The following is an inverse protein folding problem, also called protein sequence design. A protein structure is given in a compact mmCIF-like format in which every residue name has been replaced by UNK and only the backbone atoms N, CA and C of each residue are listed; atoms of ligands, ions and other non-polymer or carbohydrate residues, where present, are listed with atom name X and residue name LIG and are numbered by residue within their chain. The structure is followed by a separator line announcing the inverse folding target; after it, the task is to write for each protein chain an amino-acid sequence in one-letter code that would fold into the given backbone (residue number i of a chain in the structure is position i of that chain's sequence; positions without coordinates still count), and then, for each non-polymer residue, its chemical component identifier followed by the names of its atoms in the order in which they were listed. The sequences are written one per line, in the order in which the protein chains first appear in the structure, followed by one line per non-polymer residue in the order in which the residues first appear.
data_IF_241881999426
#
_entry.id   IF_241881999426
#
_cell.length_a   1.000
_cell.length_b   1.000
_cell.length_c   1.000
_cell.angle_alpha   90.00
_cell.angle_beta   90.00
_cell.angle_gamma   90.00
#
_symmetry.space_group_name_H-M   'P 1'
#
loop_
_entity.id
_entity.type
_entity.pdbx_description
1 polymer ?
#
# COMPACT_ATOMS: atom_id res chain seq x y z
N UNK A 1 11.72 3.13 1.27
CA UNK A 1 10.35 2.44 1.66
C UNK A 1 10.55 1.26 1.92
N UNK A 2 9.80 0.51 2.45
CA UNK A 2 10.45 -1.09 3.29
C UNK A 2 8.75 -1.99 3.08
N UNK A 3 7.47 -0.93 3.53
CA UNK A 3 6.22 -1.64 4.05
C UNK A 3 5.05 -0.96 3.40
N UNK A 4 4.82 -1.79 3.11
CA UNK A 4 2.95 -1.34 2.98
C UNK A 4 2.20 -1.24 3.57
N UNK A 5 0.99 -0.62 3.94
CA UNK A 5 -0.18 0.14 4.78
C UNK A 5 -0.87 0.02 4.13
N UNK A 6 -2.47 -0.68 4.93
CA UNK A 6 -3.49 -1.14 3.60
C UNK A 6 -4.01 -0.38 5.17
N UNK A 7 -5.48 0.97 5.03
CA UNK A 7 -6.46 1.02 5.62
C UNK A 7 -7.42 1.32 5.41
N UNK A 8 -9.14 1.58 6.07
CA UNK A 8 -10.04 2.01 5.48
C UNK A 8 -10.47 3.29 5.86
N UNK A 9 -10.88 4.45 4.98
CA UNK A 9 -10.96 5.80 5.65
C UNK A 9 -12.89 5.69 5.78
N UNK A 10 -13.46 6.09 6.40
CA UNK A 10 -14.54 6.49 6.14
C UNK A 10 -15.29 7.65 4.91
N UNK A 11 -15.73 7.67 4.41
CA UNK A 11 -16.18 8.73 3.50
C UNK A 11 -15.32 9.69 2.93
N UNK A 12 -13.72 8.46 2.83
CA UNK A 12 -12.85 9.11 1.65
C UNK A 12 -13.09 9.33 0.08
N UNK A 13 -12.96 10.16 -0.39
CA UNK A 13 -13.21 11.03 -1.77
C UNK A 13 -12.23 10.07 -2.42
N UNK A 14 -12.57 9.45 -3.01
CA UNK A 14 -11.38 8.57 -3.97
C UNK A 14 -10.89 9.66 -5.11
N UNK A 15 -12.12 10.22 -5.62
CA UNK A 15 -11.61 10.97 -6.63
C UNK A 15 -11.13 12.60 -6.54
N UNK A 16 -10.66 12.86 -5.07
CA UNK A 16 -10.29 13.81 -4.61
C UNK A 16 -8.59 14.02 -4.81
N UNK A 17 -7.86 15.05 -4.64
CA UNK A 17 -6.87 15.35 -5.12
C UNK A 17 -5.97 14.92 -3.56
N UNK A 18 -4.93 14.18 -3.61
CA UNK A 18 -4.35 13.99 -2.55
C UNK A 18 -3.20 15.02 -2.08
N UNK A 19 -3.49 15.57 -0.31
CA UNK A 19 -2.72 16.49 -0.51
C UNK A 19 -1.30 16.60 0.14
N UNK A 20 0.04 17.20 -0.47
CA UNK A 20 1.08 16.74 -0.23
C UNK A 20 1.29 16.37 1.71
N UNK A 21 0.73 16.83 2.18
CA UNK A 21 0.91 16.89 3.74
C UNK A 21 0.30 15.82 4.16
N UNK A 22 -0.36 15.17 3.43
CA UNK A 22 -0.95 14.25 3.99
C UNK A 22 -0.27 13.03 5.00
N UNK A 23 -0.86 12.70 6.03
CA UNK A 23 -0.21 11.64 6.59
C UNK A 23 -0.78 10.82 7.09
N UNK A 24 0.24 8.85 7.58
CA UNK A 24 -0.43 8.24 7.63
C UNK A 24 -1.75 8.02 9.13
N UNK A 25 -2.55 7.59 8.60
CA UNK A 25 -4.51 7.55 8.93
C UNK A 25 -3.37 6.64 10.29
N UNK A 26 -4.82 7.51 11.67
CA UNK A 26 -5.02 6.93 12.30
C UNK A 26 -4.87 5.19 13.00
N UNK A 27 -4.26 4.95 13.88
CA UNK A 27 -3.44 3.38 14.23
C UNK A 27 -5.45 2.63 14.06
N UNK A 28 -6.51 3.32 14.38
CA UNK A 28 -7.85 2.59 14.10
C UNK A 28 -8.22 2.41 12.95
N UNK A 29 -7.78 3.11 11.87
CA UNK A 29 -8.04 3.02 10.47
C UNK A 29 -7.36 1.80 9.71
N UNK A 30 -5.92 1.79 10.26
CA UNK A 30 -5.14 0.83 9.84
C UNK A 30 -5.44 -0.43 9.42
N UNK A 31 -5.79 -1.38 8.89
CA UNK A 31 -6.53 -2.61 8.78
C UNK A 31 -5.06 -4.01 8.61
N UNK A 32 -4.07 -3.77 7.96
CA UNK A 32 -3.10 -3.99 7.71
C UNK A 32 -1.56 -3.62 7.40
N UNK A 33 -0.88 -4.10 7.64
CA UNK A 33 0.89 -3.84 7.48
C UNK A 33 1.65 -4.74 6.63
N UNK A 34 2.46 -5.11 6.13
CA UNK A 34 3.62 -6.49 5.26
C UNK A 34 4.80 -5.23 5.07
N UNK A 35 5.46 -5.78 4.69
CA UNK A 35 6.50 -5.71 3.95
C UNK A 35 6.43 -6.01 2.91
N UNK A 36 7.07 -4.78 1.71
CA UNK A 36 7.26 -5.01 0.37
C UNK A 36 8.02 -6.41 -0.30
N UNK A 37 7.25 -7.23 -0.76
CA UNK A 37 7.61 -8.42 -1.46
C UNK A 37 8.71 -8.24 -2.31
N UNK A 38 8.76 -7.13 -3.45
CA UNK A 38 9.35 -7.32 -4.12
C UNK A 38 9.86 -6.16 -4.82
N UNK A 39 11.16 -5.56 -4.89
CA UNK A 39 11.89 -4.59 -5.51
C UNK A 39 12.47 -4.46 -6.89
N UNK A 40 11.94 -4.34 -7.67
CA UNK A 40 12.41 -3.83 -9.31
C UNK A 40 12.80 -2.76 -9.64
N UNK A 41 14.04 -2.76 -10.47
CA UNK A 41 14.72 -1.36 -10.83
C UNK A 41 14.12 -1.52 -12.52
N UNK A 42 13.55 -0.37 -12.52
CA UNK A 42 12.84 0.27 -13.75
C UNK A 42 13.59 0.82 -14.60
N UNK A 43 14.60 1.92 -14.18
CA UNK A 43 15.57 2.83 -14.82
C UNK A 43 16.47 2.99 -14.05
N UNK A 44 17.65 3.85 -14.14
CA UNK A 44 18.65 4.04 -13.09
C UNK A 44 17.94 5.21 -12.30
N UNK A 45 16.71 5.71 -12.59
CA UNK A 45 16.30 6.69 -11.41
C UNK A 45 14.73 6.26 -11.37
N UNK A 46 14.25 5.49 -11.46
CA UNK A 46 13.35 4.66 -10.95
C UNK A 46 13.37 3.57 -10.38
N UNK A 47 12.35 3.02 -9.65
CA UNK A 47 12.16 1.88 -8.62
C UNK A 47 11.05 1.91 -8.41
N UNK A 48 10.40 -0.09 -8.48
CA UNK A 48 9.33 0.06 -8.31
C UNK A 48 8.90 -1.10 -7.10
N UNK A 49 8.03 -0.79 -6.08
CA UNK A 49 7.91 -1.37 -5.00
C UNK A 49 6.61 -2.58 -4.90
N UNK A 50 6.93 -3.48 -4.89
CA UNK A 50 5.33 -4.06 -4.96
C UNK A 50 5.37 -5.52 -3.42
N UNK A 51 3.81 -5.38 -3.81
CA UNK A 51 3.14 -6.34 -2.34
C UNK A 51 2.79 -7.09 -3.12
N UNK A 52 2.27 -8.76 -2.91
CA UNK A 52 1.75 -9.79 -3.03
C UNK A 52 1.11 -10.13 -1.55
N UNK A 53 -0.01 -10.13 -1.55
CA UNK A 53 -0.91 -10.98 -0.77
C UNK A 53 -1.95 -11.91 -1.30
N UNK A 54 -1.49 -13.10 -0.94
CA UNK A 54 -2.25 -14.67 -1.35
C UNK A 54 -3.57 -14.84 -0.56
N UNK A 55 -4.13 -15.82 -0.69
CA UNK A 55 -5.32 -16.34 -0.26
C UNK A 55 -5.50 -16.53 1.28
N UNK A 56 -4.51 -16.60 1.92
CA UNK A 56 -4.06 -16.94 3.21
C UNK A 56 -4.15 -16.07 3.83
N UNK A 57 -4.40 -14.28 3.56
CA UNK A 57 -4.52 -12.92 4.10
C UNK A 57 -5.76 -12.08 3.80
N UNK A 58 -6.20 -11.69 4.80
CA UNK A 58 -7.56 -11.34 5.10
C UNK A 58 -8.25 -11.42 6.43
N UNK A 59 -9.69 -11.69 7.09
CA UNK A 59 -9.74 -10.39 5.92
C UNK A 59 -10.18 -8.61 6.21
N UNK A 60 -10.06 -8.20 5.72
CA UNK A 60 -10.10 -6.69 5.50
C UNK A 60 -10.56 -5.63 4.45
N UNK A 61 -11.35 -4.78 4.74
CA UNK A 61 -11.66 -3.63 3.85
C UNK A 61 -10.11 -2.96 3.77
N UNK A 62 -10.43 -2.17 2.45
CA UNK A 62 -9.23 -0.64 2.38
C UNK A 62 -9.78 0.02 1.09
N UNK A 63 -9.40 1.24 1.55
CA UNK A 63 -9.68 2.29 0.72
C UNK A 63 -7.97 3.12 0.51
N UNK A 64 -7.45 2.99 1.00
CA UNK A 64 -5.95 3.32 1.16
C UNK A 64 -4.96 2.82 1.41
N UNK A 65 -4.08 3.05 0.17
CA UNK A 65 -2.55 2.19 0.52
C UNK A 65 -1.33 3.26 0.31
N UNK A 66 -0.57 2.73 1.85
CA UNK A 66 0.74 3.56 1.69
C UNK A 66 1.92 2.89 1.42
N UNK A 67 2.47 3.41 0.96
CA UNK A 67 3.84 2.91 1.07
C UNK A 67 5.48 3.82 2.08
N UNK A 68 5.64 3.02 3.40
CA UNK A 68 6.43 3.84 4.12
C UNK A 68 7.64 3.35 4.37
N UNK A 69 8.64 3.78 5.05
CA UNK A 69 9.82 3.63 5.85
C UNK A 69 9.36 3.12 7.31
N UNK A 70 9.48 2.40 7.40
CA UNK A 70 9.24 1.84 8.75
C UNK A 70 9.76 2.17 9.94
N UNK A 71 11.45 2.15 9.87
CA UNK A 71 12.35 2.87 10.68
C UNK A 71 12.33 4.25 11.06
N UNK A 72 11.94 5.12 10.07
CA UNK A 72 11.84 6.21 9.71
C UNK A 72 10.51 7.07 10.14
N UNK A 73 9.66 6.18 10.02
CA UNK A 73 8.40 6.73 10.30
C UNK A 73 7.85 7.57 8.89
N UNK A 74 8.90 7.69 8.35
CA UNK A 74 8.43 8.56 7.05
C UNK A 74 7.58 7.67 5.72
N UNK A 75 6.54 8.64 5.49
CA UNK A 75 5.05 8.28 4.43
C UNK A 75 5.69 8.20 3.10
N UNK A 76 6.22 7.45 2.17
CA UNK A 76 7.18 7.71 0.95
C UNK A 76 5.62 7.82 -0.46
N UNK A 77 4.59 7.12 -0.71
CA UNK A 77 3.51 7.17 -1.28
C UNK A 77 2.16 6.77 -0.70
N UNK A 78 1.14 7.34 -1.57
CA UNK A 78 0.14 7.69 -1.32
C UNK A 78 -0.81 6.97 -2.03
N UNK A 79 -1.90 6.06 -2.48
CA UNK A 79 -3.05 6.09 -3.02
C UNK A 79 -4.20 5.80 -2.65
N UNK A 80 -5.43 6.65 -2.91
CA UNK A 80 -6.71 6.49 -2.67
C UNK A 80 -7.42 5.86 -3.76
N UNK A 81 -7.78 4.84 -3.15
CA UNK A 81 -8.52 3.66 -4.04
C UNK A 81 -10.28 3.40 -3.79
N UNK A 82 -10.93 2.99 -4.68
CA UNK A 82 -12.49 2.40 -3.98
C UNK A 82 -12.47 1.35 -3.05
N UNK A 83 -13.49 1.52 -2.46
CA UNK A 83 -13.43 0.73 -1.36
C UNK A 83 -13.20 -0.97 -1.99
N UNK A 84 -12.40 -1.52 -1.20
CA UNK A 84 -12.12 -3.19 -1.71
C UNK A 84 -11.87 -3.86 -0.41
N UNK A 85 -11.80 -5.20 -0.64
CA UNK A 85 -12.09 -6.34 0.47
C UNK A 85 -10.75 -7.17 0.02
N UNK A 86 -9.90 -7.40 0.83
CA UNK A 86 -8.97 -8.72 0.76
C UNK A 86 -9.72 -9.71 1.92
N UNK A 87 -9.78 -11.02 0.71
CA UNK A 87 -10.23 -11.95 1.15
C UNK A 87 -9.51 -13.12 1.79
N UNK A 88 -9.61 -13.84 2.84
CA UNK A 88 -9.08 -15.22 3.03
C UNK A 88 -10.02 -16.20 3.06
N UNK A 89 -9.23 -17.51 2.22
CA UNK A 89 -9.84 -18.86 1.97
C UNK A 89 -10.47 -19.26 3.14
N UNK A 90 -11.09 -19.66 3.85
CA UNK A 90 -11.95 -19.98 4.68
C UNK A 90 -13.02 -20.61 4.87
N UNK A 91 -13.74 -21.61 5.28
CA UNK A 91 -15.16 -22.13 5.38
C UNK A 91 -15.96 -21.97 4.00
N UNK A 92 -15.07 -22.62 3.58
CA UNK A 92 -15.90 -22.49 2.00
C UNK A 92 -16.17 -21.71 1.21
N UNK A 93 -15.45 -20.59 1.62
CA UNK A 93 -15.31 -19.36 0.56
C UNK A 93 -13.84 -19.20 0.26
N UNK A 94 -14.07 -18.56 -0.99
CA UNK A 94 -12.66 -18.47 -1.97
C UNK A 94 -12.06 -17.13 -1.37
N UNK A 95 -10.94 -16.93 -1.10
CA UNK A 95 -9.86 -15.64 -1.04
C UNK A 95 -9.49 -15.17 -2.32
N UNK A 96 -9.51 -14.00 -2.19
CA UNK A 96 -8.62 -13.85 -3.35
C UNK A 96 -7.08 -13.03 -3.19
N UNK A 97 -6.41 -13.07 -4.58
CA UNK A 97 -4.77 -12.61 -4.71
C UNK A 97 -5.07 -11.01 -4.69
N UNK A 98 -4.03 -10.04 -4.34
CA UNK A 98 -4.05 -8.73 -4.16
C UNK A 98 -2.51 -8.67 -4.97
N UNK A 99 -2.50 -7.64 -5.66
CA UNK A 99 -0.91 -7.44 -6.22
C UNK A 99 -1.00 -5.88 -6.45
N UNK A 100 -0.29 -5.33 -5.72
CA UNK A 100 -0.24 -3.64 -5.43
C UNK A 100 1.71 -3.24 -6.19
N UNK A 101 1.87 -2.94 -7.17
CA UNK A 101 2.85 -2.21 -7.48
C UNK A 101 3.26 -0.43 -7.19
N UNK A 102 3.96 0.18 -6.58
CA UNK A 102 4.05 1.62 -6.51
C UNK A 102 5.64 1.95 -7.19
N UNK A 103 5.62 2.64 -8.18
CA UNK A 103 6.81 3.46 -8.79
C UNK A 103 7.35 4.25 -8.60
N UNK A 104 8.04 4.39 -8.04
CA UNK A 104 8.51 5.74 -7.60
C UNK A 104 9.99 5.78 -8.10
N UNK A 105 10.64 7.64 -8.60
CA UNK A 105 11.35 8.11 -9.45
C UNK A 105 12.01 8.42 -8.78
N UNK A 106 13.19 9.33 -8.64
CA UNK A 106 14.08 9.60 -7.56
C UNK A 106 14.75 10.73 -8.59
N UNK A 107 14.70 12.02 -8.22
CA UNK A 107 15.72 13.16 -8.87
C UNK A 107 17.37 13.12 -9.00
N UNK A 108 17.96 12.39 -10.01
CA UNK A 108 19.31 12.50 -9.82
C UNK A 108 19.59 11.03 -9.51
N UNK A 109 19.21 10.57 -8.78
CA UNK A 109 19.99 8.72 -8.37
C UNK A 109 19.13 7.88 -8.05
N UNK A 110 18.70 7.02 -8.59
CA UNK A 110 18.24 5.60 -8.28
C UNK A 110 18.96 4.75 -6.80
N UNK A 111 19.69 5.28 -6.56
CA UNK A 111 20.13 4.59 -5.05
C UNK A 111 19.85 5.22 -3.76
N UNK A 112 19.09 6.68 -4.28
CA UNK A 112 19.10 7.60 -3.28
C UNK A 112 17.91 6.83 -2.10
#
# INVERSE_FOLDING_TARGET
PDTFVFAYIPGQDESAEIPRDEILPDESMIQYRAPVTQYGLLSPNATAFSIILDTTVGDFEYNWIGLLNEESGVLCMIAHTPRQQKIKTANGVQGNNLIRTFSMEFDGAAAA
#
